data_IF_272758799542
#
_entry.id   IF_272758799542
#
_cell.length_a   1.000
_cell.length_b   1.000
_cell.length_c   1.000
_cell.angle_alpha   90.00
_cell.angle_beta   90.00
_cell.angle_gamma   90.00
#
_symmetry.space_group_name_H-M   'P 1'
#
loop_
_entity.id
_entity.type
_entity.pdbx_description
1 polymer ?
#
# COMPACT_ATOMS: atom_id res chain seq x y z
N UNK A 1 -15.95 -22.16 -1.13
CA UNK A 1 -14.62 -21.76 -1.40
C UNK A 1 -13.97 -23.08 -0.56
N UNK A 2 -14.42 -23.68 0.57
CA UNK A 2 -14.01 -25.22 1.40
C UNK A 2 -14.42 -26.09 0.38
N UNK A 3 -15.48 -26.64 0.10
CA UNK A 3 -15.96 -28.20 -0.70
C UNK A 3 -15.33 -27.56 -2.44
N UNK A 4 -14.96 -26.83 -3.06
CA UNK A 4 -14.38 -27.03 -4.35
C UNK A 4 -13.38 -27.05 -4.28
N UNK A 5 -12.16 -26.75 -3.34
CA UNK A 5 -10.80 -27.25 -3.34
C UNK A 5 -10.79 -28.60 -2.44
N UNK A 6 -11.53 -28.87 -2.00
CA UNK A 6 -11.57 -30.23 -1.25
C UNK A 6 -11.68 -31.28 -2.07
N UNK A 7 -12.74 -31.57 -3.40
CA UNK A 7 -12.92 -32.19 -4.23
C UNK A 7 -11.88 -32.19 -5.45
N UNK A 8 -11.04 -31.31 -5.23
CA UNK A 8 -9.42 -31.48 -6.18
C UNK A 8 -8.18 -32.65 -6.09
N UNK A 9 -8.32 -33.33 -4.80
CA UNK A 9 -7.08 -33.59 -4.44
C UNK A 9 -6.18 -32.09 -3.88
N UNK A 10 -6.13 -30.83 -4.10
CA UNK A 10 -5.57 -30.06 -3.76
C UNK A 10 -5.40 -30.17 -2.33
N UNK A 11 -3.84 -30.32 -1.76
CA UNK A 11 -3.53 -29.92 -0.34
C UNK A 11 -3.70 -28.63 0.14
N UNK A 12 -4.63 -27.90 0.59
CA UNK A 12 -4.76 -26.14 0.63
C UNK A 12 -3.52 -25.82 1.48
N UNK A 13 -2.69 -25.25 0.58
CA UNK A 13 -1.67 -24.99 2.39
C UNK A 13 -2.03 -23.74 2.32
N UNK A 14 -1.33 -23.14 3.75
CA UNK A 14 -1.68 -21.98 3.86
C UNK A 14 -1.17 -20.97 2.74
N UNK A 15 -0.26 -21.42 1.66
CA UNK A 15 0.19 -19.71 0.50
C UNK A 15 -1.11 -20.32 -0.30
N UNK A 16 -1.18 -21.26 -0.56
CA UNK A 16 -2.74 -21.45 -1.71
C UNK A 16 -3.55 -21.04 -1.73
N UNK A 17 -4.26 -20.74 -0.28
CA UNK A 17 -5.37 -19.82 0.80
C UNK A 17 -5.29 -18.30 0.60
N UNK A 18 -3.98 -17.80 0.80
CA UNK A 18 -3.77 -16.96 0.47
C UNK A 18 -3.50 -15.97 -0.57
N UNK A 19 -2.81 -16.70 -1.93
CA UNK A 19 -2.78 -16.31 -3.11
C UNK A 19 -4.29 -16.31 -3.38
N UNK A 20 -5.25 -17.22 -3.29
CA UNK A 20 -6.50 -17.02 -3.61
C UNK A 20 -7.46 -16.00 -3.33
N UNK A 21 -7.34 -15.08 -1.83
CA UNK A 21 -7.81 -14.79 -1.13
C UNK A 21 -7.70 -13.53 -1.88
N UNK A 22 -6.51 -13.32 -2.24
CA UNK A 22 -5.82 -11.91 -2.46
C UNK A 22 -6.30 -11.34 -3.92
N UNK A 23 -6.33 -12.66 -4.67
CA UNK A 23 -6.94 -12.87 -6.27
C UNK A 23 -8.38 -12.53 -5.88
N UNK A 24 -9.46 -12.55 -5.18
CA UNK A 24 -10.40 -12.45 -5.42
C UNK A 24 -10.77 -11.09 -4.75
N UNK A 25 -10.26 -10.53 -3.20
CA UNK A 25 -10.76 -9.95 -2.91
C UNK A 25 -9.32 -8.36 -2.93
N UNK A 26 -8.54 -8.66 -3.75
CA UNK A 26 -7.67 -7.46 -4.00
C UNK A 26 -7.61 -7.72 -5.84
N UNK A 27 -8.55 -7.46 -6.51
CA UNK A 27 -8.49 -7.96 -7.74
C UNK A 27 -6.96 -7.03 -9.19
N UNK A 28 -6.71 -7.43 -9.83
CA UNK A 28 -5.44 -6.76 -10.63
C UNK A 28 -5.39 -5.44 -10.44
N UNK A 29 -7.25 -4.94 -10.80
CA UNK A 29 -7.42 -3.62 -11.52
C UNK A 29 -7.34 -2.86 -9.66
N UNK A 30 -7.78 -3.08 -8.81
CA UNK A 30 -8.12 -2.64 -7.60
C UNK A 30 -6.58 -2.31 -7.20
N UNK A 31 -5.41 -3.23 -6.89
CA UNK A 31 -4.30 -2.78 -7.19
C UNK A 31 -3.53 -1.89 -7.77
N UNK A 32 -4.22 -1.86 -8.84
CA UNK A 32 -3.14 -1.05 -9.63
C UNK A 32 -3.76 0.46 -9.36
N UNK A 33 -4.83 0.39 -9.25
CA UNK A 33 -6.17 1.96 -8.99
C UNK A 33 -5.04 2.59 -7.24
N UNK A 34 -5.24 1.23 -6.83
CA UNK A 34 -4.23 1.87 -5.27
C UNK A 34 -2.93 1.97 -5.32
N UNK A 35 -2.47 1.42 -6.56
CA UNK A 35 -0.80 1.84 -6.59
C UNK A 35 -1.07 3.70 -7.64
N UNK A 36 -1.48 3.72 -8.48
CA UNK A 36 -1.63 4.92 -9.05
C UNK A 36 -2.32 6.28 -7.98
N UNK A 37 -3.00 5.89 -6.66
CA UNK A 37 -3.53 6.61 -5.71
C UNK A 37 -1.63 7.03 -4.91
N UNK A 38 -1.54 5.81 -4.77
CA UNK A 38 -0.08 5.94 -3.83
C UNK A 38 1.05 7.04 -4.84
N UNK A 39 1.12 6.70 -5.92
CA UNK A 39 2.28 7.81 -6.97
C UNK A 39 2.00 9.05 -6.93
N UNK A 40 0.65 9.41 -6.87
CA UNK A 40 -0.29 10.79 -6.43
C UNK A 40 -0.39 11.47 -5.35
N UNK A 41 0.13 10.45 -4.20
CA UNK A 41 -0.57 10.87 -3.20
C UNK A 41 0.68 11.75 -2.80
N UNK A 42 -0.28 13.23 -2.11
CA UNK A 42 -0.18 14.42 -1.35
C UNK A 42 -0.58 14.40 -0.55
N UNK A 43 0.40 15.25 0.93
CA UNK A 43 -0.56 15.88 2.02
C UNK A 43 -1.80 16.60 1.79
N UNK A 44 -1.27 17.54 0.51
CA UNK A 44 -2.47 18.74 0.47
C UNK A 44 -3.00 19.39 1.46
N UNK A 45 -4.53 18.99 1.88
CA UNK A 45 -5.40 19.61 2.87
C UNK A 45 -5.59 18.26 3.82
N UNK A 46 -4.81 17.14 3.75
CA UNK A 46 -4.73 16.43 5.19
C UNK A 46 -3.60 16.98 6.12
N UNK A 47 -4.25 16.83 7.33
CA UNK A 47 -3.52 16.89 8.37
C UNK A 47 -2.16 16.07 8.19
N UNK A 48 -1.28 15.88 8.94
CA UNK A 48 -0.13 15.17 8.81
C UNK A 48 -0.55 13.76 9.61
N UNK A 49 -1.67 13.35 10.54
CA UNK A 49 -2.17 11.95 11.05
C UNK A 49 -3.03 11.97 9.91
N UNK A 50 -3.78 11.61 9.07
CA UNK A 50 -4.53 11.15 8.05
C UNK A 50 -3.53 11.67 6.70
N UNK A 51 -2.67 11.95 6.71
CA UNK A 51 -1.56 11.86 5.54
C UNK A 51 -0.93 10.09 5.88
N UNK A 52 -0.48 9.88 6.92
CA UNK A 52 0.25 9.29 7.71
C UNK A 52 -0.47 7.78 7.23
N UNK A 53 -1.58 8.19 7.91
CA UNK A 53 -2.62 6.90 7.53
C UNK A 53 -2.85 6.32 6.17
N UNK A 54 -3.10 7.20 5.80
CA UNK A 54 -3.64 7.34 4.03
C UNK A 54 -1.76 6.30 3.59
N UNK A 55 -0.73 7.30 3.47
CA UNK A 55 0.67 6.53 3.34
C UNK A 55 0.68 5.12 3.73
N UNK A 56 0.44 5.19 4.76
CA UNK A 56 0.63 3.53 5.71
C UNK A 56 -0.11 2.68 4.91
N UNK A 57 -1.23 2.99 4.78
CA UNK A 57 -2.29 1.77 4.24
C UNK A 57 -2.38 1.65 2.63
N UNK A 58 -1.58 2.52 1.87
CA UNK A 58 -1.17 2.57 0.53
C UNK A 58 -0.03 1.62 0.15
N UNK A 59 1.13 2.13 0.75
CA UNK A 59 2.63 1.50 0.79
C UNK A 59 2.12 -0.12 0.23
N UNK A 60 1.49 -0.73 1.12
CA UNK A 60 1.10 -2.27 0.92
C UNK A 60 0.80 -2.58 -0.57
N UNK A 61 0.26 -1.63 -1.68
CA UNK A 61 0.60 -1.85 -3.22
C UNK A 61 1.41 -0.87 -3.89
N UNK A 62 2.44 -0.76 -3.47
CA UNK A 62 3.53 -0.06 -3.99
C UNK A 62 4.81 -0.73 -3.47
N UNK A 63 5.15 -2.46 -4.02
CA UNK A 63 6.55 -2.66 -3.69
C UNK A 63 7.86 -2.10 -3.89
N UNK A 64 7.86 -1.34 -5.16
CA UNK A 64 8.51 -0.90 -5.46
C UNK A 64 9.44 0.69 -4.45
N UNK A 65 8.56 1.03 -3.37
CA UNK A 65 8.50 1.95 -2.59
C UNK A 65 8.72 1.00 -0.96
N UNK A 66 8.59 -0.16 -0.39
CA UNK A 66 8.05 -0.74 0.30
C UNK A 66 9.55 -1.28 0.38
N UNK A 67 10.53 -1.29 -0.57
CA UNK A 67 11.75 -1.86 -0.55
C UNK A 67 12.69 -1.47 0.50
N UNK A 68 12.92 -0.55 1.01
CA UNK A 68 13.63 0.14 1.74
C UNK A 68 12.71 1.31 2.59
N UNK A 69 13.70 1.57 4.01
CA UNK A 69 13.13 2.79 4.48
C UNK A 69 13.44 4.50 3.83
N UNK A 70 15.12 4.12 2.89
CA UNK A 70 14.52 5.49 2.54
C UNK A 70 13.88 5.84 1.38
N UNK A 71 13.43 4.69 0.66
CA UNK A 71 12.66 5.30 -0.55
C UNK A 71 11.22 5.27 0.00
N UNK A 72 10.64 5.15 1.27
CA UNK A 72 9.81 5.52 1.79
C UNK A 72 9.48 6.71 2.15
N UNK A 73 10.62 7.15 2.79
CA UNK A 73 11.07 8.23 3.50
C UNK A 73 10.94 9.25 2.60
N UNK A 74 12.11 9.04 1.11
CA UNK A 74 11.79 10.24 -0.10
C UNK A 74 10.64 10.09 -0.55
N UNK A 75 9.76 9.23 -0.63
CA UNK A 75 8.14 8.84 -1.29
C UNK A 75 7.55 9.93 0.06
N UNK A 76 7.52 9.74 1.17
CA UNK A 76 6.98 10.54 2.00
C UNK A 76 6.97 11.52 1.79
N UNK A 77 8.36 11.95 2.04
CA UNK A 77 8.99 13.48 2.01
C UNK A 77 8.47 14.74 0.80
N UNK A 78 8.29 13.96 -0.31
CA UNK A 78 8.31 14.67 -1.63
C UNK A 78 6.45 14.99 -1.76
N UNK A 79 5.63 13.86 -1.11
CA UNK A 79 4.45 14.38 -1.18
C UNK A 79 3.30 15.46 0.36
N UNK A 80 4.97 15.96 1.15
CA UNK A 80 4.26 16.57 2.33
C UNK A 80 4.20 18.01 1.38
N UNK A 81 2.87 18.46 2.15
CA UNK A 81 2.90 20.01 2.12
C UNK A 81 4.73 20.87 2.24
N UNK A 82 4.87 22.18 1.34
CA UNK A 82 5.98 22.56 1.73
C UNK A 82 5.92 23.60 2.73
N UNK A 83 4.67 24.00 3.24
CA UNK A 83 4.75 24.72 4.76
C UNK A 83 5.10 23.75 6.08
N UNK A 84 4.91 22.56 5.00
CA UNK A 84 5.13 21.57 6.73
C UNK A 84 6.81 20.79 7.11
N UNK A 85 6.76 21.00 5.61
CA UNK A 85 8.30 20.90 5.29
C UNK A 85 9.13 21.29 5.90
N UNK A 86 9.07 22.74 5.84
CA UNK A 86 10.01 23.76 5.87
C UNK A 86 10.14 23.71 7.98
N UNK A 87 9.49 23.41 8.41
CA UNK A 87 9.00 23.16 10.05
C UNK A 87 10.04 22.08 10.79
N UNK A 88 10.46 21.11 9.43
CA UNK A 88 11.22 19.76 9.31
C UNK A 88 12.07 19.73 9.76
N UNK A 89 12.66 20.61 9.18
CA UNK A 89 14.04 21.11 8.24
C UNK A 89 14.80 22.11 9.38
N UNK A 90 13.67 22.63 9.67
CA UNK A 90 14.54 24.16 10.37
C UNK A 90 14.78 23.87 12.46
N UNK A 91 14.85 22.94 12.78
CA UNK A 91 15.43 21.89 13.79
C UNK A 91 16.57 21.64 14.54
#
# INVERSE_FOLDING_TARGET
MKKALENQGTVITWAVFRTAFYQRFFPVSYRKDKGAEFANLRQGQLNIEEYVAKFTSLLKFAPHVAISDEAQADQFINGLNPDVFTLVNTG
#
